data_IF_589653345865
#
_entry.id   IF_589653345865
#
_cell.length_a   1.000
_cell.length_b   1.000
_cell.length_c   1.000
_cell.angle_alpha   90.00
_cell.angle_beta   90.00
_cell.angle_gamma   90.00
#
_symmetry.space_group_name_H-M   'P 1'
#
loop_
_entity.id
_entity.type
_entity.pdbx_description
1 polymer ?
#
# COMPACT_ATOMS: atom_id res chain seq x y z
N UNK A 1 -65.96 26.33 12.27
CA UNK A 1 -64.72 26.59 11.50
C UNK A 1 -63.71 27.20 12.57
N UNK A 2 -62.80 26.20 13.08
CA UNK A 2 -62.20 26.58 14.32
C UNK A 2 -60.82 26.78 14.25
N UNK A 3 -60.01 27.98 13.87
CA UNK A 3 -58.23 28.32 14.11
C UNK A 3 -57.59 27.53 14.78
N UNK A 4 -57.10 26.74 14.47
CA UNK A 4 -55.82 26.53 15.82
C UNK A 4 -54.35 27.20 15.49
N UNK A 5 -54.24 28.09 16.22
CA UNK A 5 -52.91 28.86 16.65
C UNK A 5 -52.21 28.14 17.27
N UNK A 6 -50.82 28.17 16.58
CA UNK A 6 -49.75 26.82 16.70
C UNK A 6 -48.62 28.25 17.29
N UNK A 7 -48.69 28.33 18.90
CA UNK A 7 -47.81 28.58 19.68
C UNK A 7 -46.03 28.58 19.70
N UNK A 8 -45.01 29.31 19.01
CA UNK A 8 -43.86 29.14 18.56
C UNK A 8 -42.99 29.40 19.96
N UNK A 9 -42.45 28.74 20.76
CA UNK A 9 -41.99 28.80 21.89
C UNK A 9 -40.39 28.75 22.05
N UNK A 10 -40.35 30.15 21.56
CA UNK A 10 -38.83 30.95 21.80
C UNK A 10 -37.85 29.92 23.25
N UNK A 11 -37.56 29.29 22.53
CA UNK A 11 -36.47 29.03 23.97
C UNK A 11 -34.98 30.10 23.73
N UNK A 12 -34.86 30.66 24.41
CA UNK A 12 -33.67 31.85 24.83
C UNK A 12 -32.57 30.93 25.14
N UNK A 13 -31.91 30.54 24.65
CA UNK A 13 -30.28 29.59 25.44
C UNK A 13 -29.26 30.91 26.22
N UNK A 14 -29.68 31.31 27.34
CA UNK A 14 -28.58 32.38 27.68
C UNK A 14 -27.10 31.75 27.73
N UNK A 15 -26.08 31.92 27.48
CA UNK A 15 -24.71 31.69 27.80
C UNK A 15 -24.62 32.36 28.40
N UNK A 16 -24.38 31.60 29.87
CA UNK A 16 -23.78 32.59 30.53
C UNK A 16 -22.36 31.84 30.57
N UNK A 17 -21.60 33.17 30.09
CA UNK A 17 -19.94 33.29 30.04
C UNK A 17 -19.14 33.37 31.30
N UNK A 18 -18.86 32.03 32.15
CA UNK A 18 -17.74 32.82 33.64
C UNK A 18 -16.39 32.67 33.05
N UNK A 19 -16.21 33.98 32.98
CA UNK A 19 -15.02 34.41 33.00
C UNK A 19 -13.73 33.36 34.19
N UNK A 20 -13.32 32.59 34.26
CA UNK A 20 -12.24 31.83 35.05
C UNK A 20 -11.06 32.28 34.58
N UNK A 21 -10.82 33.32 35.43
CA UNK A 21 -8.94 33.78 35.48
C UNK A 21 -8.47 32.85 35.98
N UNK A 22 -7.54 32.14 35.19
CA UNK A 22 -6.34 31.26 34.78
C UNK A 22 -5.29 32.09 35.44
N UNK A 23 -4.61 32.64 36.45
CA UNK A 23 -3.16 32.48 37.11
C UNK A 23 -2.36 32.05 35.84
N UNK A 24 -1.35 32.63 35.54
CA UNK A 24 -0.31 32.06 34.35
C UNK A 24 0.55 31.63 36.09
N UNK A 25 -0.10 30.33 36.02
CA UNK A 25 1.24 29.31 36.50
C UNK A 25 2.03 29.31 35.63
N UNK A 26 3.71 29.59 35.92
CA UNK A 26 5.07 29.87 35.30
C UNK A 26 5.02 28.30 34.29
N UNK A 27 4.67 28.45 33.14
CA UNK A 27 5.11 27.43 32.56
C UNK A 27 6.49 27.17 32.19
N UNK A 28 7.48 26.49 33.13
CA UNK A 28 8.76 26.35 32.50
C UNK A 28 9.03 25.82 31.39
N UNK A 29 9.84 26.09 30.50
CA UNK A 29 9.81 25.61 28.81
C UNK A 29 10.10 24.22 29.06
N UNK A 30 9.17 23.01 28.81
CA UNK A 30 9.53 21.74 28.79
C UNK A 30 10.42 21.48 27.50
N UNK A 31 12.12 21.52 28.19
CA UNK A 31 12.75 21.35 27.32
C UNK A 31 12.38 20.03 26.45
N UNK A 32 11.98 20.34 25.18
CA UNK A 32 11.71 19.14 24.19
C UNK A 32 12.76 17.90 24.59
N UNK A 33 12.31 16.76 25.19
CA UNK A 33 13.25 16.10 24.77
C UNK A 33 13.21 15.38 23.41
N UNK A 34 14.53 15.43 22.69
CA UNK A 34 14.38 15.04 21.04
C UNK A 34 14.68 13.41 21.48
N UNK A 35 13.07 13.22 21.09
CA UNK A 35 13.10 11.69 20.54
C UNK A 35 14.16 11.26 19.90
N UNK A 36 15.04 10.54 19.91
CA UNK A 36 15.94 9.94 19.22
C UNK A 36 15.63 9.58 18.25
N UNK A 37 16.18 9.58 17.00
CA UNK A 37 15.84 9.20 15.19
C UNK A 37 15.28 7.68 15.33
N UNK A 38 14.21 7.41 14.89
CA UNK A 38 13.93 6.27 14.71
C UNK A 38 14.39 6.09 13.19
N UNK A 39 15.79 5.16 13.58
CA UNK A 39 16.38 4.24 12.04
C UNK A 39 15.78 3.28 11.64
N UNK A 40 15.45 3.02 10.38
CA UNK A 40 15.02 2.17 9.37
C UNK A 40 15.67 0.88 10.23
N UNK A 41 15.26 -0.54 9.70
CA UNK A 41 15.32 -1.77 10.16
C UNK A 41 16.69 -2.38 9.17
N UNK A 42 17.69 -2.48 9.46
CA UNK A 42 18.94 -2.98 8.54
C UNK A 42 18.57 -4.24 7.91
N UNK A 43 17.85 -5.09 8.58
CA UNK A 43 17.60 -6.48 8.16
C UNK A 43 16.18 -6.53 7.17
N UNK A 44 15.52 -5.72 7.34
CA UNK A 44 14.43 -5.40 6.04
C UNK A 44 15.38 -4.95 4.87
N UNK A 45 16.20 -4.19 4.94
CA UNK A 45 16.60 -3.42 4.16
C UNK A 45 17.39 -4.38 3.21
N UNK A 46 18.16 -5.25 3.99
CA UNK A 46 18.77 -6.80 3.29
C UNK A 46 18.30 -7.69 2.81
N UNK A 47 17.19 -7.86 3.36
CA UNK A 47 16.23 -8.69 2.92
C UNK A 47 15.10 -8.29 1.59
N UNK A 48 14.93 -7.24 1.59
CA UNK A 48 14.34 -6.90 0.25
C UNK A 48 15.91 -6.60 -0.74
N UNK A 49 16.86 -6.13 -0.53
CA UNK A 49 17.83 -6.12 -1.61
C UNK A 49 17.86 -7.76 -2.03
N UNK A 50 18.35 -8.91 -1.14
CA UNK A 50 18.14 -10.18 -1.68
C UNK A 50 16.99 -10.47 -2.30
N UNK A 51 15.78 -10.54 -2.07
CA UNK A 51 14.75 -10.63 -2.96
C UNK A 51 14.88 -10.23 -3.94
N UNK A 52 14.66 -8.63 -4.68
CA UNK A 52 15.50 -8.04 -5.57
C UNK A 52 16.25 -8.69 -6.61
N UNK A 53 17.57 -8.94 -5.99
CA UNK A 53 18.36 -9.44 -6.46
C UNK A 53 18.22 -11.35 -6.88
N UNK A 54 17.38 -11.97 -6.94
CA UNK A 54 17.09 -12.87 -6.71
C UNK A 54 16.19 -13.10 -8.23
N UNK A 55 15.80 -11.74 -8.70
CA UNK A 55 14.53 -11.83 -9.38
C UNK A 55 15.09 -10.87 -10.87
N UNK A 56 16.68 -10.26 -10.39
CA UNK A 56 17.05 -9.73 -11.71
C UNK A 56 17.94 -10.17 -13.19
N UNK A 57 17.60 -11.37 -13.19
CA UNK A 57 18.16 -12.15 -14.52
C UNK A 57 17.14 -11.39 -15.79
N UNK A 58 18.85 -10.79 -16.82
CA UNK A 58 18.03 -10.27 -17.89
C UNK A 58 16.64 -10.59 -18.51
N UNK A 59 16.65 -12.26 -18.40
CA UNK A 59 15.37 -13.01 -18.45
C UNK A 59 14.61 -13.33 -17.30
N UNK A 60 13.88 -13.33 -16.94
CA UNK A 60 12.53 -13.82 -16.04
C UNK A 60 12.86 -15.34 -16.19
N UNK A 61 12.87 -15.80 -17.15
CA UNK A 61 13.15 -17.60 -17.11
C UNK A 61 14.17 -18.24 -16.74
N UNK A 62 15.25 -17.58 -16.56
CA UNK A 62 16.41 -17.74 -15.93
C UNK A 62 16.31 -17.90 -14.47
N UNK A 63 15.19 -17.39 -13.64
CA UNK A 63 14.94 -17.55 -12.72
C UNK A 63 14.68 -19.20 -11.96
N UNK A 64 15.47 -19.33 -11.06
CA UNK A 64 15.50 -21.37 -10.84
C UNK A 64 14.33 -20.87 -9.49
N UNK A 65 13.72 -21.07 -9.62
CA UNK A 65 12.58 -20.99 -8.43
C UNK A 65 12.20 -22.25 -7.28
N UNK A 66 12.75 -22.79 -7.76
CA UNK A 66 13.41 -24.22 -7.03
C UNK A 66 14.55 -23.49 -5.61
N UNK A 67 15.27 -22.54 -6.31
CA UNK A 67 16.23 -22.08 -5.19
C UNK A 67 15.16 -20.75 -4.56
N UNK A 68 14.56 -19.92 -4.98
CA UNK A 68 14.07 -18.43 -4.72
C UNK A 68 12.83 -19.11 -3.95
N UNK A 69 11.84 -19.97 -4.27
CA UNK A 69 10.84 -20.34 -3.74
C UNK A 69 11.00 -20.41 -2.08
N UNK A 70 12.46 -21.30 -1.91
CA UNK A 70 12.39 -21.44 -0.25
C UNK A 70 12.90 -19.93 0.21
N UNK A 71 13.39 -19.51 -0.14
CA UNK A 71 14.37 -18.33 -0.44
C UNK A 71 13.59 -17.01 0.33
N UNK A 72 12.00 -16.91 -0.65
CA UNK A 72 10.68 -16.33 -0.59
C UNK A 72 10.33 -16.97 0.88
N UNK A 73 10.00 -17.89 0.98
CA UNK A 73 9.22 -18.46 2.53
C UNK A 73 9.41 -17.91 3.55
N UNK A 74 11.59 -18.11 3.24
CA UNK A 74 11.90 -17.21 4.73
C UNK A 74 12.29 -16.29 5.29
N UNK A 75 11.78 -15.33 3.91
CA UNK A 75 12.00 -13.59 3.89
C UNK A 75 10.72 -13.33 4.54
N UNK A 76 9.70 -13.84 3.86
CA UNK A 76 8.08 -13.72 4.34
C UNK A 76 8.17 -14.19 6.22
N UNK A 77 8.57 -15.14 6.17
CA UNK A 77 8.24 -15.64 7.99
C UNK A 77 8.85 -14.41 8.32
N UNK A 78 9.87 -14.33 8.37
CA UNK A 78 10.73 -12.75 9.16
C UNK A 78 10.60 -12.00 8.90
N UNK A 79 9.43 -11.33 7.70
CA UNK A 79 8.93 -10.34 7.33
C UNK A 79 7.36 -10.00 8.65
N UNK A 80 6.98 -11.13 8.39
CA UNK A 80 5.50 -11.41 9.07
C UNK A 80 5.82 -11.78 10.78
N UNK A 81 6.99 -12.22 11.36
CA UNK A 81 7.75 -11.69 12.67
C UNK A 81 7.90 -10.13 12.98
N UNK A 82 8.71 -9.43 12.25
CA UNK A 82 8.84 -8.10 12.53
C UNK A 82 7.66 -7.55 12.54
N UNK A 83 6.64 -7.79 12.00
CA UNK A 83 5.34 -6.89 11.97
C UNK A 83 5.02 -7.38 12.76
N UNK A 84 4.55 -8.49 13.57
CA UNK A 84 3.64 -9.27 14.85
C UNK A 84 4.49 -8.93 16.11
N UNK A 85 5.84 -8.22 16.21
CA UNK A 85 6.56 -7.47 16.84
C UNK A 85 6.05 -6.44 17.28
N UNK A 86 5.59 -5.58 16.30
CA UNK A 86 5.63 -4.24 16.02
C UNK A 86 6.74 -3.46 15.99
N UNK A 87 7.97 -4.20 15.20
CA UNK A 87 8.86 -3.26 14.84
C UNK A 87 9.15 -2.12 13.77
N UNK A 88 8.38 -2.59 12.98
CA UNK A 88 8.33 -1.52 11.64
C UNK A 88 7.53 -0.18 12.08
N UNK A 89 8.58 0.71 12.05
CA UNK A 89 8.33 2.33 12.72
C UNK A 89 8.70 3.31 11.78
N UNK A 90 9.21 3.00 10.67
CA UNK A 90 9.86 4.17 9.51
C UNK A 90 8.94 3.69 7.77
N UNK A 91 8.62 4.87 7.28
CA UNK A 91 8.10 4.55 5.85
C UNK A 91 9.42 3.62 5.00
N UNK A 92 10.25 3.17 5.38
CA UNK A 92 11.48 2.57 4.52
C UNK A 92 11.04 0.94 5.29
N UNK A 93 10.87 1.07 6.80
CA UNK A 93 10.56 -0.71 6.97
C UNK A 93 9.45 -0.90 6.07
N UNK A 94 8.27 -0.18 6.20
CA UNK A 94 7.22 -0.50 5.56
C UNK A 94 7.07 -0.59 4.18
N UNK A 95 7.79 -0.16 3.71
CA UNK A 95 7.73 -0.33 2.02
C UNK A 95 8.30 -1.35 1.85
N UNK A 96 9.72 -2.13 2.29
CA UNK A 96 10.71 -3.12 2.57
C UNK A 96 9.98 -4.33 2.87
N UNK A 97 9.07 -4.04 3.78
CA UNK A 97 8.64 -5.57 4.19
C UNK A 97 6.65 -5.61 3.02
N UNK A 98 6.38 -4.78 2.70
CA UNK A 98 5.23 -4.83 1.49
C UNK A 98 6.10 -5.17 0.47
N UNK A 99 7.43 -4.84 -0.07
CA UNK A 99 8.30 -5.46 -0.98
C UNK A 99 8.23 -7.33 -1.06
N UNK A 100 8.77 -7.52 0.28
CA UNK A 100 8.66 -8.86 0.34
C UNK A 100 7.35 -9.48 0.44
N UNK A 101 5.99 -9.03 1.17
CA UNK A 101 4.57 -9.76 0.98
C UNK A 101 4.04 -9.76 -0.29
N UNK A 102 4.52 -9.06 -1.14
CA UNK A 102 3.87 -9.00 -2.65
C UNK A 102 4.23 -10.24 -2.98
N UNK A 103 5.02 -11.08 -2.74
CA UNK A 103 5.85 -12.42 -3.44
C UNK A 103 4.84 -13.55 -2.90
N UNK A 104 4.21 -13.25 -2.19
CA UNK A 104 3.26 -14.46 -1.35
C UNK A 104 2.25 -14.85 -2.48
N UNK A 105 1.46 -16.26 -1.91
CA UNK A 105 0.55 -17.06 -2.98
C UNK A 105 -0.78 -16.28 -2.03
N UNK A 106 -0.67 -15.86 -0.96
CA UNK A 106 -1.98 -16.10 -0.30
C UNK A 106 -2.98 -14.09 -0.47
N UNK A 107 -4.27 -14.19 -0.59
CA UNK A 107 -4.58 -13.26 -0.39
C UNK A 107 -4.66 -12.07 0.52
N UNK A 108 -4.52 -12.55 1.35
CA UNK A 108 -4.35 -11.65 3.38
C UNK A 108 -2.60 -10.41 2.95
N UNK A 109 -1.95 -11.81 2.33
CA UNK A 109 -0.89 -11.29 2.60
C UNK A 109 -0.82 -9.98 1.48
N UNK A 110 -1.10 -9.86 0.26
CA UNK A 110 -1.42 -8.90 -1.06
C UNK A 110 -1.61 -7.48 -0.17
N UNK A 111 -3.35 -7.90 1.03
CA UNK A 111 -3.96 -7.08 1.37
C UNK A 111 -3.10 -6.14 2.60
N UNK A 112 -2.29 -7.15 3.55
CA UNK A 112 -1.22 -6.63 4.25
C UNK A 112 -0.08 -5.82 3.35
N UNK A 113 0.26 -6.25 2.09
CA UNK A 113 1.15 -5.52 1.78
C UNK A 113 0.93 -4.12 0.89
N UNK A 114 -0.55 -4.06 0.76
CA UNK A 114 -1.10 -2.32 0.05
C UNK A 114 -1.52 -2.00 1.52
N UNK A 115 -1.38 -2.51 2.97
CA UNK A 115 -1.81 -1.79 4.16
C UNK A 115 -0.39 -0.77 4.15
N UNK A 116 0.61 -1.76 4.52
CA UNK A 116 2.23 -1.33 4.44
C UNK A 116 2.20 -0.19 3.59
N UNK A 117 2.45 -0.21 2.45
CA UNK A 117 2.71 0.50 1.48
C UNK A 117 1.71 2.33 1.38
N UNK A 118 0.41 1.76 2.20
CA UNK A 118 -0.41 3.08 2.78
C UNK A 118 0.25 3.62 4.13
N UNK A 119 1.05 3.02 4.58
CA UNK A 119 1.28 3.54 6.39
C UNK A 119 2.78 4.25 5.38
N UNK A 120 3.44 3.38 4.45
CA UNK A 120 4.61 3.87 4.30
C UNK A 120 4.39 5.23 3.31
N UNK A 121 3.78 5.17 2.51
CA UNK A 121 3.33 6.81 1.87
C UNK A 121 2.83 7.71 3.05
N UNK A 122 2.34 7.78 3.91
CA UNK A 122 1.90 8.68 5.01
C UNK A 122 3.22 9.07 6.19
N UNK A 123 4.16 8.34 5.96
CA UNK A 123 5.45 8.64 6.33
C UNK A 123 6.54 9.08 5.87
N UNK A 124 5.70 9.63 4.51
CA UNK A 124 6.46 10.17 3.23
C UNK A 124 7.80 9.29 2.38
N UNK A 125 7.42 7.76 2.34
CA UNK A 125 8.04 7.13 1.57
C UNK A 125 7.30 6.87 0.40
N UNK A 126 7.48 7.73 -0.66
CA UNK A 126 6.92 7.68 -1.62
C UNK A 126 7.12 6.61 -2.99
N UNK A 127 8.55 5.44 -2.66
CA UNK A 127 8.37 4.55 -3.35
C UNK A 127 7.30 3.51 -3.04
N UNK A 128 6.45 3.50 -2.28
CA UNK A 128 5.45 2.45 -1.99
C UNK A 128 4.40 2.79 -3.04
N UNK A 129 4.26 4.28 -3.75
CA UNK A 129 2.86 4.75 -4.20
C UNK A 129 2.50 3.54 -5.30
N UNK A 130 3.57 2.85 -6.77
CA UNK A 130 2.93 1.97 -7.06
C UNK A 130 2.65 0.53 -6.48
N UNK A 131 3.43 0.12 -5.50
CA UNK A 131 3.38 -0.82 -4.68
C UNK A 131 2.09 -1.39 -4.30
N UNK A 132 1.30 0.08 -3.78
CA UNK A 132 0.18 0.15 -3.38
C UNK A 132 -0.50 -0.21 -3.80
N UNK A 133 -0.50 0.06 -5.43
CA UNK A 133 -1.80 -0.05 -6.49
C UNK A 133 -1.51 -1.43 -7.25
N UNK A 134 -0.25 -2.05 -6.89
CA UNK A 134 -0.08 -3.46 -7.46
C UNK A 134 -0.35 -4.43 -6.26
N UNK A 135 -0.49 -4.18 -5.09
CA UNK A 135 -0.56 -5.38 -4.08
C UNK A 135 -2.02 -5.08 -3.69
N UNK A 136 -2.68 -4.05 -4.14
CA UNK A 136 -4.66 -3.74 -4.36
C UNK A 136 -4.56 -4.96 -5.28
N UNK A 137 -3.91 -4.84 -6.58
CA UNK A 137 -4.25 -5.45 -7.85
C UNK A 137 -4.53 -6.97 -7.65
N UNK A 138 -3.11 -7.30 -6.95
CA UNK A 138 -2.81 -9.05 -6.50
C UNK A 138 -3.98 -9.45 -5.71
N UNK A 139 -4.24 -8.81 -4.71
CA UNK A 139 -5.52 -9.27 -3.93
C UNK A 139 -6.82 -9.17 -4.44
N UNK A 140 -7.12 -7.95 -5.18
CA UNK A 140 -8.42 -8.53 -6.05
C UNK A 140 -8.44 -9.36 -6.95
N UNK A 141 -7.18 -9.91 -7.93
CA UNK A 141 -6.75 -10.63 -8.62
C UNK A 141 -6.89 -12.33 -7.84
N UNK A 142 -6.61 -12.48 -7.01
CA UNK A 142 -6.41 -13.68 -6.12
C UNK A 142 -8.07 -13.69 -5.57
N UNK A 143 -8.98 -12.81 -5.14
CA UNK A 143 -10.00 -12.85 -4.75
C UNK A 143 -11.31 -13.21 -6.07
N UNK A 144 -10.92 -13.35 -7.18
CA UNK A 144 -11.42 -13.56 -8.48
C UNK A 144 -12.08 -12.43 -9.32
N UNK A 145 -11.84 -10.89 -8.49
CA UNK A 145 -12.43 -9.72 -8.54
C UNK A 145 -11.66 -8.83 -9.79
N UNK A 146 -11.83 -8.27 -11.07
CA UNK A 146 -11.07 -7.00 -11.83
C UNK A 146 -10.13 -6.24 -10.69
N UNK A 147 -9.04 -6.50 -11.13
CA UNK A 147 -7.62 -5.37 -10.60
C UNK A 147 -8.24 -3.99 -11.04
N UNK A 148 -8.20 -2.84 -10.50
CA UNK A 148 -8.06 -1.64 -10.61
C UNK A 148 -7.28 -0.82 -11.19
N UNK A 149 -5.85 -1.15 -11.31
CA UNK A 149 -5.16 -0.04 -11.50
C UNK A 149 -4.10 -0.92 -12.94
N UNK A 150 -4.57 -1.77 -13.72
CA UNK A 150 -4.10 -2.73 -14.65
C UNK A 150 -2.47 -2.76 -14.43
N UNK A 151 -2.05 -3.50 -13.48
CA UNK A 151 -0.69 -3.64 -12.87
C UNK A 151 -0.22 -4.91 -13.36
N UNK A 152 -1.35 -6.05 -13.10
CA UNK A 152 -1.20 -7.72 -13.48
C UNK A 152 -1.30 -7.74 -14.72
N UNK A 153 -0.19 -8.63 -15.34
CA UNK A 153 -0.39 -9.44 -16.46
C UNK A 153 -0.41 -10.52 -16.10
N UNK A 154 -1.57 -11.85 -16.66
CA UNK A 154 -1.30 -13.11 -16.43
C UNK A 154 -1.09 -14.40 -17.44
N UNK A 155 -0.81 -15.44 -17.67
CA UNK A 155 -0.35 -16.23 -18.27
C UNK A 155 -0.82 -17.66 -17.76
N UNK A 156 -1.89 -18.00 -18.34
CA UNK A 156 -3.15 -19.04 -17.64
C UNK A 156 -2.22 -20.53 -18.07
N UNK A 157 -1.15 -20.82 -19.09
CA UNK A 157 -0.73 -22.07 -19.66
C UNK A 157 0.64 -21.91 -19.88
N UNK A 158 1.82 -23.10 -19.57
CA UNK A 158 3.14 -23.06 -20.03
C UNK A 158 3.81 -22.32 -21.19
N UNK A 159 2.67 -22.28 -22.14
CA UNK A 159 2.74 -21.73 -23.12
C UNK A 159 2.07 -20.68 -23.79
N UNK A 160 1.69 -19.77 -23.09
CA UNK A 160 0.25 -18.72 -23.11
C UNK A 160 1.21 -17.53 -23.29
N UNK A 161 0.17 -16.58 -24.32
CA UNK A 161 0.71 -15.03 -24.15
C UNK A 161 0.31 -14.63 -22.86
N UNK A 162 1.53 -13.55 -22.57
CA UNK A 162 0.86 -12.71 -21.53
C UNK A 162 -1.01 -11.68 -22.12
N UNK A 163 -1.52 -11.84 -20.99
CA UNK A 163 -2.71 -10.92 -21.00
C UNK A 163 -2.90 -10.36 -19.96
N UNK A 164 -3.34 -8.74 -20.25
CA UNK A 164 -3.73 -7.92 -19.04
C UNK A 164 -4.63 -8.79 -18.02
N UNK A 165 -4.82 -8.85 -16.66
CA UNK A 165 -6.05 -9.89 -16.53
C UNK A 165 -7.17 -8.71 -16.30
N UNK A 166 -8.70 -8.82 -15.92
CA UNK A 166 -9.44 -8.16 -16.73
C UNK A 166 -9.73 -6.61 -15.46
N UNK A 167 -9.95 -6.00 -15.93
CA UNK A 167 -9.16 -4.00 -15.13
C UNK A 167 -11.02 -3.99 -15.01
N UNK A 168 -11.43 -2.79 -14.01
CA UNK A 168 -12.40 -1.96 -13.50
C UNK A 168 -12.26 -0.95 -14.54
N UNK A 169 -12.33 -0.32 -15.49
CA UNK A 169 -12.23 0.43 -16.37
C UNK A 169 -12.82 1.95 -15.41
N UNK A 170 -13.36 2.32 -14.64
CA UNK A 170 -13.85 3.39 -13.55
C UNK A 170 -12.98 3.82 -13.00
N UNK A 171 -11.51 3.48 -12.88
CA UNK A 171 -10.37 4.00 -12.41
C UNK A 171 -9.74 5.13 -13.67
N UNK A 172 -10.12 6.50 -12.80
CA UNK A 172 -8.80 7.68 -14.00
C UNK A 172 -7.88 6.96 -14.06
N UNK A 173 -7.47 7.90 -15.23
CA UNK A 173 -5.82 8.30 -15.43
C UNK A 173 -5.41 9.06 -14.77
N UNK A 174 -5.73 10.20 -13.62
CA UNK A 174 -5.48 11.03 -12.65
C UNK A 174 -5.21 10.22 -11.43
N UNK A 175 -5.51 9.22 -11.24
CA UNK A 175 -5.82 8.62 -9.74
C UNK A 175 -4.62 7.47 -10.18
N UNK A 176 -4.60 6.84 -11.45
CA UNK A 176 -3.53 5.74 -11.54
C UNK A 176 -1.88 6.58 -11.23
N UNK A 177 -1.73 7.76 -12.34
CA UNK A 177 -0.84 9.31 -12.44
C UNK A 177 -0.89 9.42 -10.83
N UNK A 178 -1.19 9.50 -10.01
CA UNK A 178 -0.98 10.00 -8.27
C UNK A 178 -0.73 8.86 -7.76
N UNK A 179 -0.55 7.79 -8.32
CA UNK A 179 -0.04 6.34 -7.70
C UNK A 179 1.18 5.67 -8.26
N UNK A 180 1.79 6.58 -8.94
CA UNK A 180 3.09 6.51 -10.13
C UNK A 180 2.51 5.33 -10.82
N UNK A 181 1.26 5.15 -11.59
CA UNK A 181 0.84 3.89 -12.30
C UNK A 181 0.64 4.77 -13.74
N UNK A 182 1.06 3.67 -14.70
CA UNK A 182 0.68 4.19 -16.50
C UNK A 182 -0.51 4.20 -16.28
N UNK A 183 -1.10 5.01 -17.67
CA UNK A 183 -2.56 4.77 -18.01
C UNK A 183 -3.02 3.64 -18.40
N UNK A 184 -4.37 3.49 -18.79
CA UNK A 184 -4.85 2.07 -19.19
C UNK A 184 -4.41 2.12 -20.41
N UNK A 185 -3.95 2.79 -21.10
CA UNK A 185 -3.94 2.76 -22.69
C UNK A 185 -2.37 2.43 -22.62
N UNK A 186 -1.74 2.62 -22.05
CA UNK A 186 -0.32 2.28 -21.68
C UNK A 186 0.26 0.72 -21.31
N UNK A 187 -0.91 -0.11 -20.58
CA UNK A 187 -0.99 -0.80 -19.66
C UNK A 187 -1.60 -2.04 -20.94
N UNK A 188 -2.60 -1.54 -21.86
CA UNK A 188 -3.19 -2.45 -22.99
C UNK A 188 -2.11 -2.55 -23.83
N UNK A 189 -1.28 -1.68 -24.09
CA UNK A 189 -0.67 -0.85 -24.73
C UNK A 189 1.07 -2.33 -25.17
N UNK A 190 1.39 -2.11 -23.65
CA UNK A 190 2.29 -3.02 -22.94
C UNK A 190 1.87 -4.55 -23.23
N UNK A 191 0.53 -5.12 -23.07
CA UNK A 191 0.27 -6.44 -23.44
C UNK A 191 0.52 -6.49 -24.58
N UNK A 192 -0.39 -5.74 -25.86
CA UNK A 192 -0.07 -5.94 -27.21
C UNK A 192 1.75 -6.12 -27.78
N UNK A 193 2.68 -5.53 -26.58
CA UNK A 193 3.84 -5.71 -27.00
C UNK A 193 4.47 -6.86 -26.16
N UNK A 194 3.91 -7.78 -25.39
CA UNK A 194 4.22 -8.89 -24.78
C UNK A 194 4.33 -9.54 -25.85
N UNK A 195 2.85 -9.70 -26.60
CA UNK A 195 2.03 -10.74 -26.87
C UNK A 195 3.21 -10.94 -28.23
N UNK A 196 3.77 -9.66 -28.98
CA UNK A 196 4.39 -9.60 -29.88
C UNK A 196 6.11 -10.22 -29.97
N UNK A 197 6.60 -10.04 -28.98
CA UNK A 197 7.88 -11.13 -28.57
C UNK A 197 7.39 -12.34 -28.49
N UNK A 198 6.73 -13.14 -28.22
CA UNK A 198 6.38 -14.46 -27.82
C UNK A 198 5.71 -14.87 -29.29
N UNK A 199 6.05 -14.17 -30.50
CA UNK A 199 5.65 -15.16 -32.17
C UNK A 199 7.10 -14.99 -32.82
#
# INVERSE_FOLDING_TARGET
>A
MKSRTINALLILNLLALTVVLVRPYGISPLTSAQTPPINDIPELARLMAEDQADRTPDDPKLIDWKIVGPRDAARLKRVKELYAQNKLKTGADYYHAAMILQHSDAADDFLLAHELCVAAISKGDARAKWLAAASEDRFLMNIGRPQRFATQFRCDSPNCEFHLYKVDETVTDELRKALDVPSLAEAKAREAKMQRKNK
#
